data_IF_121179260727
#
_entry.id   IF_121179260727
#
_cell.length_a   1.000
_cell.length_b   1.000
_cell.length_c   1.000
_cell.angle_alpha   90.00
_cell.angle_beta   90.00
_cell.angle_gamma   90.00
#
_symmetry.space_group_name_H-M   'P 1'
#
loop_
_entity.id
_entity.type
_entity.pdbx_description
1 polymer ?
#
# COMPACT_ATOMS: atom_id res chain seq x y z
N UNK A 1 2.48 30.14 -64.27
CA UNK A 1 3.19 31.08 -63.68
C UNK A 1 3.06 30.52 -62.14
N UNK A 2 3.64 30.91 -60.77
CA UNK A 2 3.88 30.45 -60.13
C UNK A 2 2.78 31.63 -58.95
N UNK A 3 2.26 30.38 -58.08
CA UNK A 3 1.45 30.28 -56.96
C UNK A 3 1.40 32.16 -55.77
N UNK A 4 0.37 33.00 -55.61
CA UNK A 4 1.01 33.79 -54.59
C UNK A 4 0.57 32.93 -53.20
N UNK A 5 0.89 34.11 -52.40
CA UNK A 5 0.73 34.04 -50.39
C UNK A 5 -0.90 34.00 -49.73
N UNK A 6 -1.04 33.22 -49.07
CA UNK A 6 -2.36 33.65 -48.06
C UNK A 6 -2.80 34.76 -47.75
N UNK A 7 -3.88 35.28 -47.76
CA UNK A 7 -4.53 36.38 -47.51
C UNK A 7 -4.98 36.55 -45.56
N UNK A 8 -4.83 37.01 -45.05
CA UNK A 8 -5.07 36.97 -43.04
C UNK A 8 -6.55 37.69 -43.31
N UNK A 9 -7.53 37.85 -42.94
CA UNK A 9 -8.68 38.19 -41.82
C UNK A 9 -9.85 37.15 -41.49
N UNK A 10 -10.25 37.00 -40.28
CA UNK A 10 -11.39 36.82 -39.75
C UNK A 10 -11.26 37.29 -38.58
N UNK A 11 -11.80 38.27 -38.07
CA UNK A 11 -12.19 38.79 -37.08
C UNK A 11 -12.63 37.70 -35.96
N UNK A 12 -12.27 38.39 -34.43
CA UNK A 12 -12.45 37.33 -32.87
C UNK A 12 -14.06 38.76 -32.59
N UNK A 13 -14.55 38.33 -32.48
CA UNK A 13 -15.79 38.90 -32.08
C UNK A 13 -15.67 38.53 -30.23
N UNK A 14 -15.11 39.64 -29.46
CA UNK A 14 -15.46 39.52 -27.94
C UNK A 14 -16.62 39.90 -27.19
N UNK A 15 -17.51 38.70 -27.16
CA UNK A 15 -18.41 39.31 -25.84
C UNK A 15 -17.99 39.65 -24.48
N UNK A 16 -18.70 40.69 -24.11
CA UNK A 16 -18.22 41.45 -22.74
C UNK A 16 -19.48 40.69 -21.75
N UNK A 17 -18.89 40.08 -21.13
CA UNK A 17 -20.09 39.66 -20.12
C UNK A 17 -20.11 40.50 -18.75
N UNK A 18 -21.50 41.13 -18.43
CA UNK A 18 -21.66 42.62 -17.56
C UNK A 18 -21.52 41.20 -16.22
N UNK A 19 -20.67 41.64 -14.88
CA UNK A 19 -20.75 41.32 -13.88
C UNK A 19 -21.65 42.08 -13.15
N UNK A 20 -22.90 42.23 -13.11
CA UNK A 20 -24.18 42.57 -11.96
C UNK A 20 -25.30 41.27 -11.60
N UNK A 21 -24.58 40.74 -10.69
CA UNK A 21 -25.89 40.39 -9.73
C UNK A 21 -25.29 39.41 -8.48
N UNK A 22 -25.28 39.44 -7.15
CA UNK A 22 -24.29 39.00 -6.59
C UNK A 22 -25.36 38.01 -5.81
N UNK A 23 -25.86 36.71 -6.57
CA UNK A 23 -26.24 35.38 -5.71
C UNK A 23 -24.96 34.46 -5.96
N UNK A 24 -24.83 34.19 -4.84
CA UNK A 24 -24.14 32.95 -4.02
C UNK A 24 -24.31 31.91 -4.52
N UNK A 25 -23.54 31.33 -5.85
CA UNK A 25 -23.87 30.23 -6.29
C UNK A 25 -23.84 28.64 -5.45
N UNK A 26 -24.88 28.45 -4.82
CA UNK A 26 -24.28 26.97 -3.84
C UNK A 26 -24.12 25.79 -4.82
N UNK A 27 -22.74 25.27 -4.49
CA UNK A 27 -22.37 24.39 -5.04
C UNK A 27 -23.13 23.08 -5.50
N UNK A 28 -23.12 23.09 -6.69
CA UNK A 28 -24.36 21.45 -6.70
C UNK A 28 -23.69 20.28 -6.40
N UNK A 29 -22.79 20.02 -5.72
CA UNK A 29 -21.87 19.18 -5.39
C UNK A 29 -22.70 18.99 -3.15
N UNK A 30 -22.40 17.67 -3.21
CA UNK A 30 -23.05 17.33 -1.87
C UNK A 30 -21.66 17.00 -1.25
N UNK A 31 -21.46 18.10 -0.12
CA UNK A 31 -20.46 18.16 0.98
C UNK A 31 -20.23 16.95 1.66
N UNK A 32 -18.46 16.56 1.28
CA UNK A 32 -18.61 15.57 1.87
C UNK A 32 -18.31 15.60 3.38
N UNK A 33 -18.84 14.78 3.65
CA UNK A 33 -18.88 14.57 5.40
C UNK A 33 -18.13 14.29 6.79
N UNK A 34 -16.72 13.72 5.54
CA UNK A 34 -15.87 14.25 6.32
C UNK A 34 -14.82 15.15 7.10
N UNK A 35 -14.55 15.41 7.82
CA UNK A 35 -13.69 16.55 8.18
C UNK A 35 -12.71 16.75 7.60
N UNK A 36 -12.50 18.05 6.79
CA UNK A 36 -11.63 18.77 5.96
C UNK A 36 -10.34 18.81 7.00
N UNK A 37 -9.54 17.33 6.58
CA UNK A 37 -8.26 17.94 6.96
C UNK A 37 -7.38 19.13 6.81
N UNK A 38 -6.90 19.60 7.59
CA UNK A 38 -6.06 21.06 7.54
C UNK A 38 -4.77 20.72 6.42
N UNK A 39 -4.64 21.46 5.62
CA UNK A 39 -3.75 20.96 4.82
C UNK A 39 -2.18 21.73 5.46
N UNK A 40 -0.88 20.29 5.46
CA UNK A 40 -0.14 20.69 6.05
C UNK A 40 0.21 22.07 4.95
N UNK A 41 0.25 23.08 5.99
CA UNK A 41 0.66 24.75 5.52
C UNK A 41 2.61 24.11 6.23
N UNK A 42 3.31 23.82 4.70
CA UNK A 42 4.51 24.97 4.92
C UNK A 42 3.94 26.41 3.79
N UNK A 43 3.41 27.27 4.58
CA UNK A 43 3.07 28.64 4.69
C UNK A 43 2.59 28.93 3.27
N UNK A 44 0.84 29.44 2.38
CA UNK A 44 0.59 30.10 1.40
C UNK A 44 -0.61 29.75 1.47
N UNK A 45 -1.33 31.07 1.24
CA UNK A 45 -2.44 31.49 1.05
C UNK A 45 -3.59 30.52 0.70
N UNK A 46 -4.87 30.56 1.31
CA UNK A 46 -6.26 29.82 0.96
C UNK A 46 -7.33 30.66 0.72
N UNK A 47 -7.90 30.54 -0.56
CA UNK A 47 -9.07 31.02 -0.74
C UNK A 47 -10.52 30.17 -1.09
N UNK A 48 -11.03 30.22 0.16
CA UNK A 48 -12.39 28.84 0.63
C UNK A 48 -12.92 28.60 -0.93
N UNK A 49 -12.84 29.01 -1.82
CA UNK A 49 -13.99 29.04 -2.98
C UNK A 49 -13.36 27.65 -3.79
N UNK A 50 -12.20 26.85 -3.78
CA UNK A 50 -11.37 25.93 -4.52
C UNK A 50 -11.48 24.69 -3.83
N UNK A 51 -12.11 24.55 -2.82
CA UNK A 51 -11.79 23.11 -1.80
C UNK A 51 -13.10 22.05 -2.55
N UNK A 52 -13.37 22.50 -3.33
CA UNK A 52 -14.90 21.63 -4.12
C UNK A 52 -14.14 20.78 -5.49
N UNK A 53 -12.81 20.83 -6.02
CA UNK A 53 -12.55 19.96 -6.91
C UNK A 53 -11.98 18.83 -6.43
N UNK A 54 -11.84 17.26 -7.10
CA UNK A 54 -11.85 16.37 -6.27
C UNK A 54 -10.16 15.47 -6.14
N UNK A 55 -9.36 16.73 -5.55
CA UNK A 55 -8.39 16.86 -4.82
C UNK A 55 -8.21 17.27 -3.59
N UNK A 56 -8.72 16.73 -2.32
CA UNK A 56 -8.52 17.31 -1.01
C UNK A 56 -6.91 17.68 -0.48
N UNK A 57 -6.00 17.53 -0.75
CA UNK A 57 -4.37 18.26 -0.52
C UNK A 57 -4.02 18.55 -1.55
N UNK A 58 -3.08 19.35 -1.25
CA UNK A 58 -1.45 19.71 -2.06
C UNK A 58 -1.50 19.89 -3.02
N UNK A 59 -0.88 20.98 -3.75
CA UNK A 59 -0.85 21.45 -5.20
C UNK A 59 0.66 20.41 -5.46
N UNK A 60 0.31 20.74 -7.01
CA UNK A 60 1.14 20.17 -7.91
C UNK A 60 2.86 20.21 -7.64
N UNK A 61 2.97 21.18 -7.17
CA UNK A 61 4.89 21.97 -6.85
C UNK A 61 4.81 21.72 -5.65
N UNK A 62 3.69 20.81 -4.51
CA UNK A 62 4.18 20.70 -3.45
C UNK A 62 4.43 19.10 -3.18
N UNK A 63 4.41 18.77 -4.39
CA UNK A 63 4.76 17.06 -4.62
C UNK A 63 6.16 16.86 -4.82
N UNK A 64 6.87 16.04 -3.71
CA UNK A 64 7.78 15.67 -3.90
C UNK A 64 8.22 14.71 -5.29
N UNK A 65 8.15 15.07 -6.33
CA UNK A 65 8.40 14.19 -7.34
C UNK A 65 10.16 14.04 -8.04
N UNK A 66 10.81 13.09 -8.21
CA UNK A 66 12.27 12.99 -8.36
C UNK A 66 12.46 12.30 -9.42
N UNK A 67 12.86 12.76 -10.70
CA UNK A 67 13.85 11.69 -11.89
C UNK A 67 14.85 11.02 -11.20
N UNK A 68 14.89 9.89 -11.25
CA UNK A 68 15.74 9.02 -10.88
C UNK A 68 15.90 7.98 -12.65
N UNK A 69 17.60 7.21 -12.90
CA UNK A 69 17.23 6.66 -13.44
C UNK A 69 16.87 6.31 -15.08
N UNK A 70 16.20 7.52 -15.69
CA UNK A 70 15.21 7.18 -16.33
C UNK A 70 13.28 6.97 -15.91
N UNK A 71 13.33 7.10 -14.55
CA UNK A 71 12.02 6.51 -14.10
C UNK A 71 11.27 7.94 -13.06
N UNK A 72 10.27 8.27 -12.97
CA UNK A 72 9.46 9.64 -12.23
C UNK A 72 9.15 8.44 -10.92
N UNK A 73 9.75 9.12 -9.98
CA UNK A 73 9.38 8.68 -8.17
C UNK A 73 8.54 9.68 -7.47
N UNK A 74 7.70 9.51 -6.26
CA UNK A 74 7.45 10.30 -5.16
C UNK A 74 8.38 9.89 -3.66
N UNK A 75 9.07 11.07 -3.38
CA UNK A 75 9.89 11.29 -1.54
C UNK A 75 10.63 9.79 -2.23
N UNK A 76 11.05 9.34 -1.18
CA UNK A 76 11.82 7.85 -0.86
C UNK A 76 10.80 6.75 -1.47
N UNK A 77 9.68 6.49 -1.59
CA UNK A 77 9.20 5.65 -2.22
C UNK A 77 9.68 4.91 -3.20
N UNK A 78 9.98 3.32 -3.37
CA UNK A 78 10.98 2.74 -3.69
C UNK A 78 10.51 2.73 -5.68
N UNK A 79 8.97 2.26 -5.55
CA UNK A 79 8.49 1.77 -6.95
C UNK A 79 8.22 3.50 -7.67
N UNK A 80 7.90 3.55 -9.13
CA UNK A 80 7.80 4.77 -9.67
C UNK A 80 6.66 5.03 -10.04
N UNK A 81 6.18 6.45 -10.14
CA UNK A 81 4.87 6.69 -10.42
C UNK A 81 4.40 7.65 -12.28
N UNK A 82 5.56 6.90 -12.78
CA UNK A 82 5.43 7.56 -14.66
C UNK A 82 4.06 6.36 -14.98
N UNK A 83 3.86 6.46 -16.41
CA UNK A 83 2.92 5.86 -17.19
C UNK A 83 2.90 5.06 -16.90
N UNK A 84 4.53 3.88 -17.49
CA UNK A 84 4.76 2.75 -17.42
C UNK A 84 4.09 1.85 -15.83
N UNK A 85 3.89 2.29 -14.80
CA UNK A 85 4.55 1.75 -13.44
C UNK A 85 2.75 1.83 -13.63
N UNK A 86 2.23 2.69 -13.83
CA UNK A 86 0.29 3.18 -13.18
C UNK A 86 -0.34 2.01 -14.61
N UNK A 87 0.41 1.91 -15.83
CA UNK A 87 -0.25 0.84 -16.76
C UNK A 87 -0.11 -0.72 -15.88
N UNK A 88 1.16 -0.96 -15.30
CA UNK A 88 1.30 -1.96 -14.78
C UNK A 88 0.03 -1.94 -13.44
N UNK A 89 -0.06 -0.89 -13.34
CA UNK A 89 -0.82 -1.16 -11.49
C UNK A 89 -2.10 -1.28 -12.28
N UNK A 90 -2.76 -0.83 -13.52
CA UNK A 90 -3.60 -1.20 -14.17
C UNK A 90 -3.79 -2.86 -14.28
N UNK A 91 -3.23 -3.45 -14.36
CA UNK A 91 -2.83 -4.50 -15.25
C UNK A 91 -3.01 -5.62 -13.64
N UNK A 92 -2.09 -4.89 -12.73
CA UNK A 92 -2.41 -5.83 -11.50
C UNK A 92 -3.66 -5.70 -10.65
N UNK A 93 -4.49 -4.81 -11.15
CA UNK A 93 -5.76 -4.67 -10.55
C UNK A 93 -6.64 -5.76 -10.88
N UNK A 94 -6.48 -6.25 -12.60
CA UNK A 94 -7.47 -7.04 -13.10
C UNK A 94 -6.70 -8.32 -12.48
N UNK A 95 -5.64 -8.52 -12.80
CA UNK A 95 -5.24 -9.58 -11.55
C UNK A 95 -5.73 -10.11 -10.12
N UNK A 96 -5.57 -9.22 -9.89
CA UNK A 96 -6.40 -9.17 -8.50
C UNK A 96 -8.08 -9.35 -8.41
N UNK A 97 -8.90 -8.65 -9.48
CA UNK A 97 -10.07 -9.06 -9.64
C UNK A 97 -10.47 -10.66 -10.06
N UNK A 98 -9.35 -10.94 -11.23
CA UNK A 98 -9.38 -12.19 -11.52
C UNK A 98 -9.30 -13.41 -10.06
N UNK A 99 -8.54 -13.50 -9.34
CA UNK A 99 -8.21 -13.95 -8.23
C UNK A 99 -9.18 -13.90 -7.09
N UNK A 100 -10.22 -12.68 -6.96
CA UNK A 100 -11.00 -12.71 -6.38
C UNK A 100 -12.73 -12.67 -6.85
N UNK A 101 -12.66 -13.56 -8.18
CA UNK A 101 -13.99 -13.72 -8.44
C UNK A 101 -14.78 -12.29 -9.13
N UNK A 102 -14.18 -11.21 -9.20
CA UNK A 102 -14.53 -10.02 -9.75
C UNK A 102 -14.95 -9.22 -8.27
N UNK A 103 -14.84 -9.85 -7.03
CA UNK A 103 -15.75 -9.40 -5.92
C UNK A 103 -13.85 -7.93 -5.38
N UNK A 104 -14.42 -6.96 -5.17
CA UNK A 104 -13.23 -5.98 -4.71
C UNK A 104 -13.24 -6.45 -3.11
N UNK A 105 -13.47 -7.12 -2.35
CA UNK A 105 -13.28 -7.06 -0.85
C UNK A 105 -13.53 -8.58 -0.51
N UNK A 106 -12.50 -9.20 0.20
CA UNK A 106 -13.52 -10.57 1.15
C UNK A 106 -14.17 -10.33 2.30
N UNK A 107 -13.97 -8.98 2.71
CA UNK A 107 -14.69 -8.53 4.41
C UNK A 107 -16.47 -8.97 3.76
N UNK A 108 -17.08 -9.48 5.14
CA UNK A 108 -18.85 -9.06 4.39
C UNK A 108 -19.40 -7.55 5.01
N UNK A 109 -19.18 -6.89 4.04
CA UNK A 109 -19.68 -5.54 3.95
C UNK A 109 -21.43 -5.18 4.22
N UNK A 110 -22.48 -4.77 5.26
CA UNK A 110 -23.35 -4.88 5.17
C UNK A 110 -23.39 -2.92 5.54
N UNK A 111 -23.93 -2.03 4.01
CA UNK A 111 -24.35 -0.55 3.76
C UNK A 111 -22.63 -0.09 4.52
N UNK A 112 -21.71 0.17 4.13
CA UNK A 112 -20.93 0.45 4.75
C UNK A 112 -20.86 2.24 4.53
N UNK A 113 -20.49 2.80 5.01
CA UNK A 113 -20.82 4.66 5.18
C UNK A 113 -19.41 5.24 5.05
N UNK A 114 -18.11 4.60 5.35
CA UNK A 114 -17.23 5.33 4.94
C UNK A 114 -16.07 4.66 5.21
N UNK A 115 -15.32 4.28 3.86
CA UNK A 115 -14.28 3.20 3.60
C UNK A 115 -12.95 4.39 3.26
N UNK A 116 -11.64 3.61 3.76
CA UNK A 116 -10.58 4.19 3.42
C UNK A 116 -9.54 3.61 2.63
N UNK A 117 -8.67 3.71 1.35
CA UNK A 117 -7.91 3.47 0.87
C UNK A 117 -6.27 3.49 0.84
N UNK A 118 -5.66 2.97 1.77
CA UNK A 118 -3.89 3.24 1.88
C UNK A 118 -3.16 3.09 0.81
N UNK A 119 -2.40 3.89 0.27
CA UNK A 119 -1.86 3.91 -0.95
C UNK A 119 -2.69 3.12 -1.85
N UNK A 120 -3.49 4.47 -2.29
CA UNK A 120 -4.65 4.08 -3.78
C UNK A 120 -4.23 3.63 -5.01
N UNK A 121 -2.96 4.52 -5.18
CA UNK A 121 -2.37 4.00 -6.61
C UNK A 121 -3.12 4.84 -7.55
N UNK A 122 -3.65 4.18 -8.70
CA UNK A 122 -4.25 4.95 -9.71
C UNK A 122 -5.65 5.12 -9.21
N UNK A 123 -6.46 4.77 -8.25
CA UNK A 123 -7.40 5.19 -7.58
C UNK A 123 -8.65 3.92 -8.19
N UNK A 124 -8.19 2.91 -8.88
CA UNK A 124 -9.35 2.20 -9.86
C UNK A 124 -9.78 1.04 -8.12
N UNK A 125 -9.40 0.82 -7.29
CA UNK A 125 -10.31 -0.26 -6.05
C UNK A 125 -11.17 0.80 -5.15
N UNK A 126 -10.50 2.01 -5.19
CA UNK A 126 -11.61 3.02 -4.61
C UNK A 126 -12.65 3.55 -5.44
N UNK A 127 -12.53 3.66 -6.26
CA UNK A 127 -13.59 4.08 -7.41
C UNK A 127 -14.65 3.06 -7.90
N UNK A 128 -14.39 1.53 -7.87
CA UNK A 128 -15.20 0.37 -7.90
C UNK A 128 -15.85 0.08 -6.32
N UNK A 129 -15.17 0.34 -5.23
CA UNK A 129 -15.94 0.67 -4.14
C UNK A 129 -17.13 1.49 -4.03
N UNK A 130 -16.86 3.08 -4.57
CA UNK A 130 -17.97 3.63 -4.14
C UNK A 130 -18.69 3.52 -5.64
N UNK A 131 -18.77 2.74 -6.42
CA UNK A 131 -19.48 2.40 -7.58
C UNK A 131 -20.19 0.84 -6.79
N UNK A 132 -19.84 0.43 -6.32
CA UNK A 132 -20.45 -1.02 -5.34
C UNK A 132 -21.29 -0.37 -4.81
N UNK A 133 -20.53 0.79 -3.48
CA UNK A 133 -21.54 1.47 -2.86
C UNK A 133 -22.04 2.75 -2.84
N UNK A 134 -23.17 3.05 -3.61
CA UNK A 134 -22.98 4.55 -3.82
C UNK A 134 -23.51 5.37 -2.82
N UNK A 135 -23.90 5.10 -1.56
CA UNK A 135 -23.79 5.80 -0.59
C UNK A 135 -23.22 5.43 0.90
N UNK A 136 -22.10 5.38 0.13
CA UNK A 136 -20.50 5.19 1.01
C UNK A 136 -19.61 5.77 0.68
N UNK A 137 -18.97 6.53 1.38
CA UNK A 137 -17.71 7.65 1.06
C UNK A 137 -16.58 7.01 0.99
N UNK A 138 -16.09 6.73 -0.05
CA UNK A 138 -14.18 6.10 -0.20
C UNK A 138 -13.30 7.25 -0.30
N UNK A 139 -12.40 7.17 0.74
CA UNK A 139 -11.25 8.06 0.21
C UNK A 139 -10.41 7.24 0.08
N UNK A 140 -9.44 7.39 -1.46
CA UNK A 140 -8.35 7.02 -1.70
C UNK A 140 -7.35 7.82 -1.16
N UNK A 141 -6.09 7.47 -0.02
CA UNK A 141 -4.75 8.28 0.15
C UNK A 141 -3.82 7.68 -0.59
N UNK A 142 -2.97 8.56 -1.10
CA UNK A 142 -1.64 8.60 -1.82
C UNK A 142 -0.61 9.19 -2.10
N UNK A 143 0.88 9.43 -1.76
CA UNK A 143 1.60 10.29 -2.15
C UNK A 143 1.86 10.78 -3.24
N UNK A 144 1.60 10.39 -3.91
CA UNK A 144 1.67 10.56 -5.33
C UNK A 144 0.11 11.01 -6.28
N UNK A 145 0.26 12.07 -6.68
CA UNK A 145 -1.20 12.61 -7.18
C UNK A 145 -1.33 11.77 -8.70
N UNK A 146 -1.72 10.39 -8.69
CA UNK A 146 -1.04 10.09 -10.24
C UNK A 146 -3.40 9.47 -10.63
N UNK A 147 -4.38 10.03 -9.43
CA UNK A 147 -5.29 9.41 -9.68
C UNK A 147 -6.32 10.16 -10.78
N UNK A 148 -7.02 9.56 -11.51
CA UNK A 148 -8.32 10.36 -12.51
C UNK A 148 -8.80 11.50 -11.90
N UNK A 149 -9.12 12.74 -12.69
CA UNK A 149 -9.95 13.48 -12.07
C UNK A 149 -11.71 13.27 -11.87
N UNK A 150 -11.78 12.48 -13.61
CA UNK A 150 -13.36 12.22 -13.53
C UNK A 150 -13.54 10.90 -13.05
N UNK A 151 -14.29 10.95 -11.78
CA UNK A 151 -14.90 9.58 -10.96
C UNK A 151 -16.03 10.32 -10.21
N UNK A 152 -16.55 8.68 -9.58
CA UNK A 152 -17.61 9.20 -8.33
C UNK A 152 -17.50 9.53 -7.57
N UNK A 153 -19.47 11.04 -7.36
CA UNK A 153 -19.39 12.33 -6.46
C UNK A 153 -18.56 11.65 -5.10
N UNK A 154 -18.51 10.11 -4.63
CA UNK A 154 -18.68 9.60 -3.75
C UNK A 154 -17.14 8.96 -3.36
N UNK A 155 -15.86 9.33 -4.19
CA UNK A 155 -14.93 8.91 -4.25
C UNK A 155 -13.85 10.27 -3.72
N UNK A 156 -13.27 10.18 -3.08
CA UNK A 156 -12.17 11.56 -2.77
C UNK A 156 -10.69 11.19 -2.77
N UNK A 157 -9.95 11.36 -3.30
CA UNK A 157 -8.17 11.74 -3.35
C UNK A 157 -7.81 12.43 -2.83
N UNK A 158 -6.75 12.36 -1.47
CA UNK A 158 -6.05 12.65 -0.56
C UNK A 158 -4.61 12.64 -0.92
N UNK A 159 -3.85 13.19 -0.77
CA UNK A 159 -2.55 13.36 -1.04
C UNK A 159 -1.37 13.73 0.05
N UNK A 160 -1.21 12.28 0.97
CA UNK A 160 -0.84 12.95 1.87
C UNK A 160 -0.37 11.58 2.23
N UNK A 161 0.98 11.90 3.48
CA UNK A 161 1.78 10.49 3.92
C UNK A 161 1.50 9.91 4.97
N UNK A 162 1.15 8.40 5.44
CA UNK A 162 0.28 7.95 6.19
C UNK A 162 1.18 7.53 7.07
N UNK A 163 2.47 7.73 6.87
CA UNK A 163 3.35 7.45 7.86
C UNK A 163 3.57 8.87 9.00
N UNK A 164 2.68 9.20 9.12
CA UNK A 164 2.32 10.67 10.37
C UNK A 164 0.80 10.12 10.78
N UNK A 165 0.72 11.27 12.07
CA UNK A 165 -0.56 10.99 12.63
C UNK A 165 -2.08 11.31 11.59
N UNK A 166 -2.56 10.45 11.66
CA UNK A 166 -3.88 10.20 10.86
C UNK A 166 -5.00 11.35 11.51
N UNK A 167 -5.21 12.12 11.06
CA UNK A 167 -5.78 13.75 10.98
C UNK A 167 -7.64 13.44 10.97
N UNK A 168 -7.71 11.93 11.28
CA UNK A 168 -9.03 10.75 11.03
C UNK A 168 -9.93 10.62 12.43
N UNK A 169 -11.49 11.10 12.85
CA UNK A 169 -11.77 10.82 13.92
C UNK A 169 -11.85 9.39 14.14
N UNK A 170 -11.43 8.90 15.68
CA UNK A 170 -11.69 7.58 16.22
C UNK A 170 -13.06 6.73 15.47
N UNK A 171 -13.20 6.10 15.06
CA UNK A 171 -14.46 5.01 15.66
C UNK A 171 -15.47 5.41 14.07
N UNK A 172 -14.89 6.19 12.95
CA UNK A 172 -15.90 6.23 12.29
C UNK A 172 -15.58 5.85 10.39
N UNK A 173 -14.70 5.04 10.57
CA UNK A 173 -14.39 3.89 9.20
C UNK A 173 -15.01 2.63 9.23
N UNK A 174 -15.72 2.08 8.50
CA UNK A 174 -16.31 0.77 8.18
C UNK A 174 -15.31 -0.40 7.83
N UNK A 175 -14.40 -0.16 6.76
CA UNK A 175 -13.17 -0.84 6.46
C UNK A 175 -11.92 0.53 5.84
N UNK A 176 -10.84 -0.11 6.39
CA UNK A 176 -9.48 0.11 6.07
C UNK A 176 -8.71 -0.79 5.00
N UNK A 177 -8.37 -0.48 3.60
CA UNK A 177 -8.21 -1.22 2.84
C UNK A 177 -6.90 -0.94 2.47
N UNK A 178 -5.61 -2.05 2.35
CA UNK A 178 -4.13 -2.09 1.76
C UNK A 178 -3.80 -2.79 0.80
N UNK A 179 -3.27 -2.89 -0.51
CA UNK A 179 -3.01 -3.50 -1.54
C UNK A 179 -1.96 -3.28 -2.41
N UNK A 180 -1.13 -3.87 -1.85
CA UNK A 180 0.34 -4.05 -2.78
C UNK A 180 1.23 -3.30 -2.47
N UNK A 181 1.19 -3.23 -0.90
CA UNK A 181 1.89 -2.14 -0.41
C UNK A 181 3.24 -2.51 0.78
N UNK A 182 3.62 -3.92 0.28
CA UNK A 182 4.96 -4.48 0.75
C UNK A 182 6.13 -3.87 0.87
N UNK A 183 6.66 -3.07 1.25
CA UNK A 183 7.95 -2.02 1.62
C UNK A 183 7.33 -0.56 1.53
N UNK A 184 6.04 -0.26 1.38
CA UNK A 184 5.43 1.43 1.37
C UNK A 184 5.93 1.95 2.89
N UNK A 185 5.79 1.20 4.13
CA UNK A 185 6.19 1.63 5.49
C UNK A 185 7.61 1.40 6.24
N UNK A 186 8.21 2.17 6.85
CA UNK A 186 9.25 2.02 7.62
C UNK A 186 8.10 1.19 9.49
N UNK A 187 7.47 1.63 9.89
CA UNK A 187 6.72 1.57 11.39
C UNK A 187 5.03 0.78 10.40
N UNK A 188 5.22 -0.68 10.29
CA UNK A 188 3.97 -1.22 10.16
C UNK A 188 2.89 -0.89 11.27
N UNK A 189 3.52 -1.14 12.17
CA UNK A 189 2.48 -1.21 14.11
C UNK A 189 2.07 0.12 13.62
N UNK A 190 2.83 1.72 13.59
CA UNK A 190 2.38 2.52 13.70
C UNK A 190 1.32 2.55 12.69
N UNK A 191 1.15 2.27 11.29
CA UNK A 191 0.50 2.07 10.47
C UNK A 191 -1.39 1.22 11.09
N UNK A 192 -0.89 0.06 11.30
CA UNK A 192 -2.13 -1.05 12.63
C UNK A 192 -2.69 -0.57 13.43
N UNK A 193 -2.18 1.01 13.95
CA UNK A 193 -2.46 1.24 15.39
C UNK A 193 -3.02 2.71 14.75
N UNK A 194 -3.34 3.62 13.65
CA UNK A 194 -3.83 4.45 13.18
C UNK A 194 -5.05 4.10 12.58
N UNK A 195 -4.83 2.58 11.79
CA UNK A 195 -6.28 2.02 11.61
C UNK A 195 -7.06 1.55 11.98
N UNK A 196 -6.43 0.82 13.65
CA UNK A 196 -7.30 0.86 14.62
C UNK A 196 -7.92 1.32 15.56
N UNK A 197 -7.38 2.47 15.51
CA UNK A 197 -7.89 4.30 15.95
C UNK A 197 -9.37 4.70 15.24
N UNK A 198 -9.08 4.57 13.99
CA UNK A 198 -10.26 4.96 12.90
C UNK A 198 -11.39 3.94 12.69
N UNK A 199 -10.83 2.71 12.92
CA UNK A 199 -11.98 1.80 12.65
C UNK A 199 -13.26 2.25 13.83
N UNK A 200 -14.34 1.87 13.17
CA UNK A 200 -15.73 1.42 14.12
C UNK A 200 -15.47 0.14 14.99
N UNK A 201 -15.84 0.22 16.11
CA UNK A 201 -16.13 -0.96 16.65
C UNK A 201 -16.81 -2.06 15.78
N UNK A 202 -16.21 -3.10 15.41
CA UNK A 202 -16.81 -4.48 14.25
C UNK A 202 -15.97 -3.69 12.95
N UNK A 203 -15.44 -2.45 12.90
CA UNK A 203 -15.35 -2.19 11.55
C UNK A 203 -13.71 -3.36 10.90
N UNK A 204 -13.43 -3.27 9.99
CA UNK A 204 -12.98 -4.12 9.36
C UNK A 204 -11.39 -3.43 8.94
N UNK A 205 -10.12 -4.18 8.99
CA UNK A 205 -9.03 -4.11 7.83
C UNK A 205 -8.79 -5.09 6.97
N UNK A 206 -8.44 -5.20 5.76
CA UNK A 206 -8.50 -5.84 5.04
C UNK A 206 -6.74 -5.55 4.30
N UNK A 207 -5.62 -6.43 4.21
CA UNK A 207 -4.35 -6.43 3.81
C UNK A 207 -4.04 -7.07 2.60
N UNK A 208 -3.32 -6.91 1.91
CA UNK A 208 -2.98 -7.94 0.57
C UNK A 208 -1.46 -7.32 0.04
N UNK A 209 -0.61 -8.53 0.34
CA UNK A 209 0.46 -8.55 -0.55
C UNK A 209 0.99 -9.86 -1.46
N UNK A 210 1.66 -9.82 -2.64
CA UNK A 210 2.34 -10.28 -3.42
C UNK A 210 3.54 -10.91 -2.47
N UNK A 211 3.95 -12.28 -2.34
CA UNK A 211 4.75 -13.30 -2.01
C UNK A 211 5.47 -13.99 -2.66
N UNK A 212 6.92 -13.72 -2.55
CA UNK A 212 7.92 -14.19 -3.31
C UNK A 212 8.98 -15.23 -2.41
N UNK A 213 9.17 -15.03 -1.07
CA UNK A 213 10.13 -15.93 -0.71
C UNK A 213 10.23 -17.25 -0.17
N UNK A 214 9.15 -16.80 1.11
CA UNK A 214 9.08 -17.82 2.23
C UNK A 214 7.48 -18.18 2.22
N UNK A 215 6.35 -18.47 1.38
CA UNK A 215 5.31 -18.97 1.83
C UNK A 215 4.76 -20.24 2.26
N UNK A 216 3.87 -20.27 2.80
CA UNK A 216 3.72 -21.81 3.54
C UNK A 216 3.54 -22.79 2.54
N UNK A 217 2.64 -22.89 1.19
CA UNK A 217 2.37 -23.54 0.37
C UNK A 217 3.37 -23.70 -1.31
N UNK A 218 4.04 -22.15 -1.65
CA UNK A 218 4.76 -22.47 -2.62
C UNK A 218 5.74 -21.62 -2.46
N UNK A 219 6.85 -21.77 -2.96
CA UNK A 219 7.78 -20.50 -3.42
C UNK A 219 8.61 -20.54 -4.69
N UNK A 220 7.97 -19.59 -4.91
CA UNK A 220 8.27 -18.86 -6.55
C UNK A 220 10.15 -19.12 -6.64
N UNK A 221 10.69 -18.86 -6.35
CA UNK A 221 12.09 -18.87 -6.34
C UNK A 221 12.82 -20.41 -5.67
N UNK A 222 11.90 -20.86 -5.93
CA UNK A 222 12.53 -22.64 -5.35
C UNK A 222 11.90 -23.43 -6.94
N UNK A 223 11.35 -23.09 -7.74
CA UNK A 223 11.20 -23.46 -9.07
C UNK A 223 12.41 -23.12 -9.48
N UNK A 224 13.56 -22.29 -9.87
CA UNK A 224 14.68 -22.00 -10.13
C UNK A 224 16.33 -22.62 -10.08
N UNK A 225 16.98 -23.02 -10.61
CA UNK A 225 17.94 -24.02 -10.46
C UNK A 225 18.62 -23.03 -9.17
N UNK A 226 19.39 -23.86 -8.27
CA UNK A 226 19.80 -23.06 -7.10
C UNK A 226 21.43 -22.32 -7.73
N UNK A 227 21.96 -22.34 -9.15
CA UNK A 227 23.06 -21.41 -9.40
C UNK A 227 22.05 -19.95 -10.37
N UNK A 228 20.84 -20.10 -10.72
CA UNK A 228 20.05 -19.08 -11.36
C UNK A 228 20.37 -17.58 -10.87
N UNK A 229 20.66 -16.72 -11.77
CA UNK A 229 20.71 -15.55 -11.22
C UNK A 229 19.19 -14.68 -10.42
N UNK A 230 17.81 -15.47 -10.50
CA UNK A 230 17.07 -14.61 -9.92
C UNK A 230 17.34 -14.63 -8.18
N UNK A 231 17.94 -15.65 -7.76
CA UNK A 231 18.57 -16.14 -6.27
C UNK A 231 19.29 -14.71 -5.97
N UNK A 232 20.57 -14.76 -6.32
CA UNK A 232 21.47 -13.24 -6.31
C UNK A 232 20.45 -12.38 -6.16
N UNK A 233 19.84 -11.78 -7.38
CA UNK A 233 19.10 -11.12 -7.43
C UNK A 233 18.09 -10.30 -6.67
N UNK A 234 17.20 -11.64 -6.05
CA UNK A 234 16.21 -11.54 -4.72
C UNK A 234 17.12 -11.16 -3.46
N UNK A 235 18.18 -11.73 -3.34
CA UNK A 235 18.84 -11.23 -1.84
C UNK A 235 19.40 -9.81 -1.81
N UNK A 236 19.96 -9.35 -3.11
CA UNK A 236 20.08 -7.55 -3.32
C UNK A 236 18.94 -7.09 -3.06
N UNK A 237 17.98 -7.39 -3.77
CA UNK A 237 16.92 -6.09 -2.95
C UNK A 237 16.23 -6.41 -1.75
N UNK A 238 16.37 -7.96 -1.26
CA UNK A 238 16.10 -7.77 0.01
C UNK A 238 17.35 -6.74 0.92
N UNK A 239 18.10 -6.84 0.95
CA UNK A 239 19.69 -6.08 1.58
C UNK A 239 19.21 -5.30 1.04
N UNK A 240 19.09 -4.27 0.31
CA UNK A 240 18.47 -3.18 -0.37
C UNK A 240 17.07 -2.27 0.35
N UNK A 241 15.98 -3.09 1.06
CA UNK A 241 14.66 -2.93 1.34
C UNK A 241 15.14 -3.30 2.75
N UNK A 242 16.40 -3.77 3.33
CA UNK A 242 16.62 -3.28 4.82
C UNK A 242 17.58 -2.34 4.78
N UNK A 243 18.09 -1.87 3.98
CA UNK A 243 19.27 -0.88 4.51
C UNK A 243 18.71 0.91 4.16
N UNK A 244 17.11 0.46 3.32
CA UNK A 244 15.92 1.62 3.01
C UNK A 244 15.33 1.69 4.28
N UNK A 245 15.35 1.22 4.84
CA UNK A 245 13.92 0.86 6.22
C UNK A 245 13.08 0.06 6.27
N UNK A 246 12.72 -0.10 4.99
CA UNK A 246 11.42 -0.27 4.23
C UNK A 246 11.46 -1.83 3.41
N UNK A 247 11.94 -2.80 4.61
CA UNK A 247 11.73 -4.72 3.80
C UNK A 247 10.67 -4.54 3.34
N UNK A 248 10.85 -5.49 2.34
CA UNK A 248 9.90 -5.81 1.34
C UNK A 248 9.44 -7.28 2.11
N UNK A 249 8.09 -8.31 1.08
CA UNK A 249 7.22 -9.02 1.92
C UNK A 249 5.92 -8.84 2.71
N UNK A 250 6.24 -10.15 3.42
CA UNK A 250 4.78 -9.96 4.12
C UNK A 250 5.17 -10.54 5.14
N UNK A 251 5.75 -9.78 5.73
CA UNK A 251 6.32 -9.86 7.63
C UNK A 251 5.43 -8.98 8.36
N UNK A 252 4.81 -8.00 7.38
CA UNK A 252 3.78 -7.16 8.11
C UNK A 252 2.77 -7.51 8.48
N UNK A 253 2.44 -8.79 7.76
CA UNK A 253 1.20 -9.49 7.84
C UNK A 253 0.73 -11.27 8.17
N UNK A 254 1.12 -10.98 9.77
CA UNK A 254 0.68 -11.49 10.45
C UNK A 254 -0.03 -11.54 11.75
N UNK A 255 -0.46 -12.69 11.97
CA UNK A 255 -1.83 -12.76 12.88
C UNK A 255 -1.38 -12.17 14.47
N UNK A 256 0.02 -12.38 15.11
CA UNK A 256 0.26 -12.46 15.82
C UNK A 256 1.02 -10.63 15.91
N UNK A 257 1.31 -10.28 15.13
CA UNK A 257 1.50 -8.84 14.44
C UNK A 257 0.38 -8.07 15.45
N UNK A 258 -1.15 -8.45 14.33
CA UNK A 258 -2.39 -7.70 14.97
C UNK A 258 -2.95 -7.83 16.08
N UNK A 259 -2.86 -8.99 16.13
CA UNK A 259 -3.94 -9.94 17.71
C UNK A 259 -2.92 -8.78 18.96
N UNK A 260 -1.63 -8.55 18.80
CA UNK A 260 -0.91 -7.83 19.83
C UNK A 260 -1.31 -6.21 19.74
N UNK A 261 -1.74 -5.81 19.03
CA UNK A 261 -2.48 -4.17 18.59
C UNK A 261 -3.69 -4.48 18.93
N UNK A 262 -4.22 -5.56 19.52
CA UNK A 262 -5.45 -5.25 20.26
C UNK A 262 -6.98 -5.47 18.64
N UNK A 263 -6.07 -6.34 16.93
CA UNK A 263 -7.29 -6.54 16.81
C UNK A 263 -8.25 -7.84 17.23
N UNK A 264 -9.00 -8.08 16.46
CA UNK A 264 -10.08 -9.23 16.90
C UNK A 264 -10.07 -10.25 15.47
N UNK A 265 -10.35 -11.31 15.63
CA UNK A 265 -11.09 -12.31 14.40
C UNK A 265 -9.91 -11.98 13.38
N UNK A 266 -8.54 -12.67 13.51
CA UNK A 266 -7.63 -11.79 12.86
C UNK A 266 -7.33 -13.49 11.47
N UNK A 267 -7.45 -13.54 10.28
CA UNK A 267 -7.60 -14.33 9.50
C UNK A 267 -6.60 -14.22 8.77
N UNK A 268 -6.05 -14.95 8.24
CA UNK A 268 -4.67 -15.33 6.95
C UNK A 268 -5.26 -15.99 6.26
N UNK A 269 -5.58 -16.04 4.64
CA UNK A 269 -5.31 -16.73 3.28
C UNK A 269 -4.48 -16.43 2.37
N UNK A 270 -3.78 -17.70 1.80
CA UNK A 270 -2.96 -17.69 0.80
C UNK A 270 -3.74 -17.93 -0.73
N UNK A 271 -3.63 -17.55 -1.53
CA UNK A 271 -3.68 -17.34 -2.96
C UNK A 271 -2.73 -17.84 -4.00
N UNK A 272 -2.69 -18.94 -4.66
CA UNK A 272 -1.59 -19.25 -5.64
C UNK A 272 -2.11 -18.72 -7.27
N UNK A 273 -1.06 -17.98 -7.55
CA UNK A 273 -1.48 -17.42 -8.94
C UNK A 273 -0.66 -17.81 -9.36
N UNK A 274 -1.20 -18.45 -11.04
CA UNK A 274 -0.63 -18.88 -11.51
C UNK A 274 0.61 -18.34 -13.13
N UNK A 275 1.73 -18.41 -13.27
CA UNK A 275 1.91 -17.58 -14.39
C UNK A 275 2.30 -18.18 -15.81
N UNK A 276 2.24 -19.56 -15.66
CA UNK A 276 2.34 -20.31 -16.94
C UNK A 276 1.33 -19.62 -17.75
N UNK A 277 1.47 -18.96 -18.78
CA UNK A 277 0.59 -18.46 -19.83
C UNK A 277 -0.07 -19.43 -20.76
N UNK A 278 0.19 -20.95 -21.11
CA UNK A 278 -0.40 -21.17 -22.33
C UNK A 278 -1.98 -21.59 -21.83
N UNK A 279 -2.54 -20.36 -22.73
CA UNK A 279 -3.96 -20.45 -22.37
C UNK A 279 -4.80 -19.53 -21.89
N UNK A 280 -3.95 -19.45 -20.75
CA UNK A 280 -4.92 -18.60 -19.86
C UNK A 280 -4.55 -16.76 -19.99
N UNK A 281 -5.57 -16.01 -20.21
CA UNK A 281 -5.34 -14.61 -20.30
C UNK A 281 -4.87 -14.13 -18.94
N UNK A 282 -5.53 -14.38 -17.81
CA UNK A 282 -4.94 -13.63 -15.95
C UNK A 282 -3.63 -13.99 -16.03
N UNK A 283 -2.81 -15.46 -16.20
CA UNK A 283 -1.74 -16.09 -16.33
C UNK A 283 -0.75 -14.98 -17.15
N UNK A 284 -1.37 -14.26 -18.33
CA UNK A 284 -0.32 -14.18 -19.53
C UNK A 284 -0.44 -12.28 -18.98
N UNK A 285 -1.64 -11.97 -18.95
CA UNK A 285 -1.55 -10.46 -17.58
C UNK A 285 -0.48 -10.38 -16.41
N UNK A 286 -0.66 -11.66 -15.49
CA UNK A 286 -0.23 -11.62 -14.12
C UNK A 286 1.52 -11.72 -14.62
N UNK A 287 2.09 -12.34 -15.76
CA UNK A 287 3.16 -12.40 -15.66
C UNK A 287 3.99 -11.04 -16.89
N UNK A 288 3.12 -10.37 -17.47
CA UNK A 288 3.44 -9.15 -17.86
C UNK A 288 3.84 -8.32 -16.42
N UNK A 289 2.92 -8.70 -15.78
CA UNK A 289 2.91 -7.49 -14.74
C UNK A 289 4.31 -7.67 -13.55
N UNK A 290 4.59 -8.80 -13.49
CA UNK A 290 5.60 -9.55 -12.92
C UNK A 290 6.91 -9.27 -13.80
N UNK A 291 6.61 -8.94 -14.60
CA UNK A 291 8.35 -8.68 -15.81
C UNK A 291 8.46 -7.20 -15.77
N UNK A 292 7.45 -6.24 -15.64
CA UNK A 292 7.66 -4.92 -15.27
C UNK A 292 7.71 -4.67 -14.16
N UNK A 293 7.45 -5.35 -13.13
CA UNK A 293 7.52 -5.25 -11.56
C UNK A 293 9.83 -5.59 -11.40
N UNK A 294 9.81 -6.42 -12.34
CA UNK A 294 11.59 -6.61 -11.89
C UNK A 294 12.39 -5.19 -12.27
N UNK A 295 12.41 -4.12 -13.38
CA UNK A 295 12.93 -3.07 -13.25
C UNK A 295 11.99 -2.09 -11.62
N UNK A 296 10.92 -1.66 -12.20
CA UNK A 296 10.15 -1.02 -11.31
C UNK A 296 10.31 -1.06 -9.75
N UNK A 297 10.53 -2.11 -9.32
CA UNK A 297 10.91 -2.77 -7.73
C UNK A 297 12.12 -3.09 -7.91
N UNK A 298 13.10 -2.58 -8.56
CA UNK A 298 13.98 -2.94 -8.30
C UNK A 298 15.53 -2.10 -7.96
N UNK A 299 15.66 -1.07 -9.42
CA UNK A 299 15.84 -0.33 -10.28
C UNK A 299 16.72 0.83 -9.07
N UNK A 300 15.75 1.61 -8.37
CA UNK A 300 15.92 2.29 -7.37
C UNK A 300 16.47 1.72 -6.11
N UNK A 301 15.93 0.62 -5.97
CA UNK A 301 16.88 0.05 -4.53
C UNK A 301 18.15 -0.03 -4.66
N UNK A 302 18.22 -1.10 -5.85
CA UNK A 302 19.79 -1.28 -5.96
C UNK A 302 20.69 -0.26 -6.39
N UNK A 303 20.57 0.67 -6.94
CA UNK A 303 21.39 2.04 -7.27
C UNK A 303 21.52 3.02 -6.24
N UNK A 304 20.45 3.24 -5.20
CA UNK A 304 20.32 3.69 -4.27
C UNK A 304 21.54 3.39 -3.03
N UNK A 305 21.11 2.06 -3.01
CA UNK A 305 21.30 1.63 -1.34
C UNK A 305 22.29 0.53 -1.28
N UNK A 306 22.60 -0.26 -2.63
CA UNK A 306 23.86 -0.94 -2.86
C UNK A 306 24.71 -0.14 -3.44
N UNK A 307 24.13 1.00 -4.12
CA UNK A 307 25.83 1.69 -5.12
C UNK A 307 25.96 0.69 -6.65
N UNK A 308 24.82 0.03 -6.82
CA UNK A 308 24.41 -0.76 -8.23
C UNK A 308 25.16 0.36 -9.19
N UNK A 309 26.02 0.25 -10.54
CA UNK A 309 25.85 0.61 -11.57
C UNK A 309 24.71 0.81 -12.38
N UNK A 310 23.95 2.13 -12.68
CA UNK A 310 22.31 1.81 -13.40
C UNK A 310 22.29 0.93 -14.60
N UNK A 311 23.41 0.88 -15.33
CA UNK A 311 23.50 -0.22 -16.51
C UNK A 311 23.72 -1.75 -15.99
N UNK A 312 24.49 -2.13 -15.17
CA UNK A 312 24.82 -3.24 -14.57
C UNK A 312 23.24 -3.75 -13.96
N UNK A 313 22.49 -2.76 -13.19
CA UNK A 313 21.32 -3.21 -12.63
C UNK A 313 20.44 -3.63 -13.89
N UNK A 314 20.05 -2.66 -14.37
CA UNK A 314 19.19 -2.96 -15.66
C UNK A 314 19.56 -4.55 -16.65
N UNK A 315 20.82 -4.49 -16.63
CA UNK A 315 21.28 -6.24 -17.30
C UNK A 315 21.10 -6.93 -16.59
N UNK A 316 20.61 -7.05 -15.34
CA UNK A 316 20.50 -8.01 -13.94
C UNK A 316 19.08 -8.07 -14.37
N UNK A 317 18.27 -7.03 -14.31
CA UNK A 317 16.68 -7.18 -14.66
C UNK A 317 16.67 -7.67 -15.80
N UNK A 318 17.19 -7.69 -16.50
CA UNK A 318 16.70 -8.11 -17.81
C UNK A 318 17.25 -9.73 -18.50
N UNK A 319 18.80 -10.61 -17.55
CA UNK A 319 18.74 -11.92 -17.41
C UNK A 319 17.28 -12.04 -16.59
N UNK A 320 17.24 -11.63 -15.13
CA UNK A 320 15.99 -11.86 -14.51
C UNK A 320 14.56 -12.47 -15.28
N UNK A 321 14.13 -11.18 -15.92
CA UNK A 321 13.01 -11.17 -16.84
C UNK A 321 12.91 -12.72 -17.83
N UNK A 322 14.34 -12.76 -19.11
CA UNK A 322 14.30 -13.88 -19.33
C UNK A 322 14.40 -15.31 -18.61
N UNK A 323 14.68 -15.27 -17.34
CA UNK A 323 14.37 -16.18 -16.76
C UNK A 323 13.37 -16.78 -16.05
N UNK A 324 12.24 -15.79 -15.91
CA UNK A 324 11.08 -15.92 -15.38
C UNK A 324 10.08 -16.17 -16.93
N UNK A 325 10.66 -15.49 -17.59
CA UNK A 325 10.36 -16.07 -19.29
C UNK A 325 9.83 -17.30 -19.91
N UNK A 326 11.52 -17.72 -19.72
CA UNK A 326 11.88 -19.11 -20.19
C UNK A 326 11.36 -20.23 -19.61
N UNK A 327 10.87 -20.18 -17.89
CA UNK A 327 9.88 -20.95 -17.32
C UNK A 327 8.95 -20.53 -17.51
N UNK A 328 8.15 -19.83 -17.44
CA UNK A 328 6.58 -19.16 -17.87
C UNK A 328 6.34 -20.06 -19.36
N UNK A 329 6.63 -19.85 -19.96
CA UNK A 329 6.80 -20.12 -21.20
C UNK A 329 7.23 -22.02 -21.40
N UNK A 330 7.67 -22.71 -20.74
CA UNK A 330 7.86 -23.75 -20.86
C UNK A 330 6.53 -24.63 -21.19
N UNK A 331 6.67 -25.30 -22.10
CA UNK A 331 5.40 -25.94 -22.42
C UNK A 331 5.19 -27.51 -21.85
N UNK A 332 6.28 -28.33 -21.61
CA UNK A 332 6.82 -29.31 -21.11
C UNK A 332 6.87 -29.38 -19.29
N UNK A 333 6.83 -28.42 -18.71
CA UNK A 333 6.48 -28.09 -17.17
C UNK A 333 5.12 -28.39 -17.00
N UNK A 334 4.45 -28.65 -15.54
CA UNK A 334 3.27 -29.22 -15.55
C UNK A 334 2.66 -27.99 -15.14
N UNK A 335 0.96 -28.02 -16.03
CA UNK A 335 0.11 -27.00 -15.24
C UNK A 335 0.53 -26.42 -13.57
N UNK A 336 0.56 -25.35 -13.34
CA UNK A 336 0.59 -24.26 -11.92
C UNK A 336 1.91 -24.34 -11.51
N UNK A 337 3.43 -24.86 -12.35
CA UNK A 337 4.64 -24.88 -11.58
C UNK A 337 5.54 -23.53 -11.94
N UNK A 338 4.77 -22.46 -11.96
CA UNK A 338 5.12 -21.16 -11.38
C UNK A 338 4.05 -20.54 -11.34
N UNK A 339 4.28 -20.46 -10.20
CA UNK A 339 3.14 -19.27 -9.02
C UNK A 339 3.99 -18.55 -8.37
N UNK A 340 2.98 -17.13 -8.53
CA UNK A 340 3.30 -16.41 -7.06
C UNK A 340 2.39 -16.37 -5.99
N UNK A 341 2.57 -16.34 -4.40
CA UNK A 341 1.58 -16.55 -3.24
C UNK A 341 1.01 -15.09 -2.93
N UNK A 342 -0.13 -14.70 -3.51
CA UNK A 342 -0.82 -13.68 -2.44
C UNK A 342 -1.38 -13.84 -1.19
N UNK A 343 -1.04 -13.29 0.02
CA UNK A 343 -1.22 -13.31 1.13
C UNK A 343 -2.28 -12.32 1.73
N UNK A 344 -3.91 -12.84 1.71
CA UNK A 344 -4.67 -11.69 2.47
C UNK A 344 -4.73 -11.79 3.91
N UNK A 345 -4.86 -11.04 4.60
CA UNK A 345 -5.18 -10.62 6.15
C UNK A 345 -6.27 -10.04 6.15
N UNK A 346 -7.19 -10.35 7.13
CA UNK A 346 -8.52 -9.55 7.67
C UNK A 346 -8.32 -9.59 9.11
N UNK A 347 -8.79 -8.65 9.42
CA UNK A 347 -8.91 -8.53 11.00
C UNK A 347 -10.28 -7.60 11.65
N UNK A 348 -10.71 -7.27 12.72
CA UNK A 348 -11.27 -6.21 13.02
C UNK A 348 -11.06 -5.96 14.15
N UNK A 349 -11.51 -4.43 14.36
CA UNK A 349 -11.88 -4.22 16.00
C UNK A 349 -12.58 -4.51 16.36
N UNK A 350 -12.23 -4.39 17.77
CA UNK A 350 -13.15 -5.53 19.10
C UNK A 350 -14.82 -4.84 19.01
N UNK A 351 -16.02 -5.34 19.32
CA UNK A 351 -17.38 -4.81 19.62
C UNK A 351 -16.63 -3.74 20.12
N UNK A 352 -18.13 -3.18 20.83
CA UNK A 352 -18.02 -2.25 22.03
C UNK A 352 -18.55 -2.83 23.09
N UNK A 353 -19.23 -4.08 22.53
CA UNK A 353 -19.54 -5.64 23.56
C UNK A 353 -18.22 -5.40 24.66
N UNK A 354 -17.29 -6.62 23.56
CA UNK A 354 -16.16 -6.97 23.29
C UNK A 354 -15.14 -5.83 24.80
N UNK A 355 -14.99 -4.76 23.81
CA UNK A 355 -13.81 -3.98 24.51
C UNK A 355 -14.53 -3.22 26.44
N UNK A 356 -15.77 -3.36 26.16
CA UNK A 356 -16.50 -3.01 27.57
C UNK A 356 -15.94 -4.24 28.69
N UNK A 357 -16.38 -5.51 28.18
CA UNK A 357 -15.65 -7.12 28.82
C UNK A 357 -14.18 -6.76 28.99
N UNK A 358 -12.91 -6.60 27.98
CA UNK A 358 -12.00 -6.14 28.34
C UNK A 358 -11.31 -5.26 29.61
N UNK A 359 -12.07 -4.18 29.60
CA UNK A 359 -12.00 -3.00 30.46
C UNK A 359 -12.56 -3.46 31.52
N UNK A 360 -13.35 -3.88 31.42
CA UNK A 360 -13.66 -4.86 33.35
C UNK A 360 -13.08 -5.83 33.60
N UNK A 361 -12.70 -6.49 32.91
CA UNK A 361 -11.90 -7.30 32.75
C UNK A 361 -10.27 -7.02 34.00
N UNK A 362 -9.67 -5.88 33.25
CA UNK A 362 -8.67 -5.40 33.97
C UNK A 362 -8.82 -4.47 34.88
N UNK A 363 -9.37 -4.02 35.21
CA UNK A 363 -9.85 -3.12 36.41
C UNK A 363 -10.18 -4.28 37.95
N UNK A 364 -10.48 -5.54 37.40
CA UNK A 364 -10.92 -6.42 38.68
C UNK A 364 -9.38 -7.24 39.04
N UNK A 365 -8.82 -7.23 38.72
CA UNK A 365 -7.54 -8.20 39.10
C UNK A 365 -6.59 -7.07 40.84
N UNK A 366 -6.47 -8.46 41.45
CA UNK A 366 -5.89 -7.68 43.06
C UNK A 366 -5.05 -6.89 43.09
N UNK A 367 -5.18 -5.71 43.73
CA UNK A 367 -4.00 -4.82 44.47
C UNK A 367 -3.39 -5.86 45.52
N UNK A 368 -2.39 -6.24 45.13
CA UNK A 368 -1.56 -6.93 46.36
C UNK A 368 -0.53 -5.95 46.94
N UNK A 369 -1.21 -5.50 48.18
CA UNK A 369 -0.03 -4.41 49.34
C UNK A 369 1.20 -4.66 49.15
N UNK A 370 2.20 -3.52 49.21
CA UNK A 370 3.22 -3.44 50.14
C UNK A 370 4.05 -4.53 50.43
N UNK A 371 5.40 -4.90 50.27
CA UNK A 371 6.24 -6.08 51.13
C UNK A 371 6.58 -4.44 51.98
N UNK A 372 6.27 -4.55 53.20
CA UNK A 372 7.25 -4.32 54.57
C UNK A 372 8.34 -4.11 54.69
N UNK A 373 8.95 -3.50 54.32
CA UNK A 373 10.56 -3.11 54.45
C UNK A 373 11.09 -3.84 56.47
N UNK A 374 12.07 -5.16 55.88
CA UNK A 374 12.52 -5.44 57.50
C UNK A 374 13.79 -5.62 56.94
N UNK A 375 14.88 -4.53 57.83
CA UNK A 375 16.33 -4.87 57.74
C UNK A 375 17.09 -6.06 58.61
N UNK A 376 18.32 -5.98 58.10
CA UNK A 376 19.33 -6.63 58.61
C UNK A 376 19.49 -8.55 57.78
N UNK A 377 20.43 -8.93 57.39
CA UNK A 377 21.99 -8.03 57.72
C UNK A 377 22.88 -8.44 56.70
N UNK A 378 24.36 -8.33 56.58
CA UNK A 378 25.12 -8.02 55.75
C UNK A 378 26.18 -9.29 56.39
N UNK A 379 26.24 -10.44 55.41
CA UNK A 379 27.62 -11.13 55.70
C UNK A 379 28.01 -11.12 54.10
N UNK A 380 28.86 -11.26 54.12
CA UNK A 380 30.31 -11.04 53.26
C UNK A 380 31.05 -12.36 53.18
N UNK A 381 31.31 -13.23 52.39
CA UNK A 381 32.14 -14.40 52.19
C UNK A 381 32.60 -15.04 50.47
N UNK A 382 33.97 -14.47 50.30
CA UNK A 382 34.39 -15.04 49.12
C UNK A 382 35.23 -16.67 49.19
N UNK A 383 35.10 -17.00 47.70
CA UNK A 383 36.21 -17.79 48.07
C UNK A 383 35.79 -19.00 46.35
N UNK A 384 36.90 -18.75 45.19
CA UNK A 384 37.08 -20.13 44.17
C UNK A 384 36.05 -21.34 44.27
N UNK A 385 36.23 -21.90 42.97
CA UNK A 385 37.29 -22.26 42.14
C UNK A 385 37.26 -23.95 41.71
N UNK A 386 37.78 -24.03 40.72
CA UNK A 386 37.88 -25.50 40.27
C UNK A 386 36.51 -26.06 39.18
N UNK A 387 37.09 -26.71 38.15
CA UNK A 387 37.43 -26.97 37.41
C UNK A 387 36.96 -28.39 36.36
N UNK A 388 37.74 -28.27 35.04
CA UNK A 388 37.23 -28.53 33.74
C UNK A 388 37.31 -30.28 33.81
N UNK A 389 36.79 -31.15 33.50
CA UNK A 389 37.80 -31.97 32.51
C UNK A 389 36.67 -33.05 31.75
N UNK A 390 36.85 -33.34 30.91
CA UNK A 390 36.82 -35.18 30.04
C UNK A 390 35.46 -35.66 29.97
N UNK A 391 35.47 -36.46 28.74
CA UNK A 391 35.76 -37.10 27.66
C UNK A 391 34.79 -38.68 27.34
N UNK A 392 34.64 -38.71 26.25
CA UNK A 392 35.96 -38.81 25.03
C UNK A 392 34.93 -38.69 23.33
#
# INVERSE_FOLDING_TARGET
MPLPEPDTDVHENILEVDDEDGESAEPHYAASVYPVIPVRSRAGRFDAATINSSSRSLYEEELDYVMENGRRYCGDYMFPNDDLEQDRLRVVHQVFLNVFNFELTSVPLQDPRHILDIGTGTGEWAIGMAELYPTCEVVGVDISAIQPTAVPHNVFFEIDDCEVEWMRPENTVDLIHLRDMAGAFEDWDFIFREALNCLKPGGHIEALDFHDQTGQTHHFLSTFPADAQIHSFARAIDEASIKAGRRRGTHHLTADRLERLGFADVKISEHAIPLNAHNDSVAKMWLIACLHTVEAGSLRLLTKYLDWDPAHALEACEEVCQEIKAKALDRSAPPNSLQISLRVLTARKPTAEELAHLKSSNEGGPSTANPSVKNGTVVDDSYSGYGSTIGA
#
